data_IF_541364172357
#
_entry.id   IF_541364172357
#
_cell.length_a   1.000
_cell.length_b   1.000
_cell.length_c   1.000
_cell.angle_alpha   90.00
_cell.angle_beta   90.00
_cell.angle_gamma   90.00
#
_symmetry.space_group_name_H-M   'P 1'
#
loop_
_entity.id
_entity.type
_entity.pdbx_description
1 polymer ?
#
# COMPACT_ATOMS: atom_id res chain seq x y z
N UNK A 1 -7.78 -44.51 20.28
CA UNK A 1 -6.40 -43.59 20.75
C UNK A 1 -5.29 -44.26 20.41
N UNK A 2 -4.26 -43.88 19.54
CA UNK A 2 -3.19 -44.56 19.35
C UNK A 2 -1.43 -43.98 19.71
N UNK A 3 -0.89 -44.59 20.12
CA UNK A 3 0.03 -44.24 20.50
C UNK A 3 1.16 -43.45 20.35
N UNK A 4 1.53 -42.17 20.94
CA UNK A 4 3.06 -41.93 21.06
C UNK A 4 3.96 -42.06 19.67
N UNK A 5 3.49 -41.94 18.59
CA UNK A 5 4.56 -41.83 17.64
C UNK A 5 5.78 -40.64 17.99
N UNK A 6 6.72 -41.44 17.89
CA UNK A 6 7.62 -40.61 18.35
C UNK A 6 8.26 -39.59 17.54
N UNK A 7 8.21 -40.01 16.48
CA UNK A 7 8.63 -38.94 15.20
C UNK A 7 7.32 -37.40 15.40
N UNK A 8 5.96 -37.96 15.41
CA UNK A 8 5.54 -36.95 15.79
C UNK A 8 5.32 -36.00 17.25
N UNK A 9 5.55 -36.60 18.11
CA UNK A 9 5.90 -36.45 19.27
C UNK A 9 7.21 -35.25 19.69
N UNK A 10 8.64 -35.79 18.58
CA UNK A 10 9.65 -35.17 18.05
C UNK A 10 9.36 -33.63 17.28
N UNK A 11 8.61 -34.12 16.77
CA UNK A 11 7.54 -32.77 15.28
C UNK A 11 6.92 -31.28 16.50
N UNK A 12 6.43 -32.29 16.76
CA UNK A 12 5.99 -31.51 17.94
C UNK A 12 6.49 -30.64 19.21
N UNK A 13 7.75 -31.00 19.90
CA UNK A 13 8.50 -30.58 20.46
C UNK A 13 9.30 -30.07 19.95
N UNK A 14 9.63 -29.77 18.56
CA UNK A 14 11.05 -29.28 17.75
C UNK A 14 9.54 -27.99 17.03
N UNK A 15 8.42 -27.93 17.08
CA UNK A 15 7.20 -26.96 16.92
C UNK A 15 6.96 -25.86 18.53
N UNK A 16 7.47 -26.52 19.56
CA UNK A 16 6.89 -25.62 21.05
C UNK A 16 8.74 -25.34 21.14
N UNK A 17 9.70 -25.76 20.89
CA UNK A 17 11.04 -24.74 20.83
C UNK A 17 10.83 -23.76 19.77
N UNK A 18 9.73 -22.79 19.69
CA UNK A 18 9.50 -21.38 19.70
C UNK A 18 10.42 -21.00 20.35
N UNK A 19 11.82 -21.42 19.65
CA UNK A 19 13.32 -20.32 20.52
C UNK A 19 13.13 -18.72 20.09
N UNK A 20 13.45 -17.91 21.37
CA UNK A 20 12.68 -16.34 21.63
C UNK A 20 13.32 -15.40 20.38
N UNK A 21 14.41 -16.53 19.10
CA UNK A 21 15.50 -15.85 18.42
C UNK A 21 14.77 -16.77 16.68
N UNK A 22 14.01 -17.51 16.65
CA UNK A 22 13.06 -18.33 15.71
C UNK A 22 13.04 -17.19 14.49
N UNK A 23 13.86 -17.38 13.54
CA UNK A 23 14.13 -16.11 12.38
C UNK A 23 12.08 -16.89 11.69
N UNK A 24 12.49 -17.75 11.62
CA UNK A 24 10.46 -18.22 11.16
C UNK A 24 9.34 -17.54 12.01
N UNK A 25 9.40 -17.31 13.05
CA UNK A 25 8.44 -16.77 14.12
C UNK A 25 8.72 -15.11 13.79
N UNK A 26 10.09 -14.49 13.55
CA UNK A 26 10.47 -12.99 13.94
C UNK A 26 10.84 -12.80 12.33
N UNK A 27 9.81 -12.73 11.55
CA UNK A 27 10.36 -12.15 9.92
C UNK A 27 10.53 -10.91 11.03
N UNK A 28 11.65 -9.84 11.53
CA UNK A 28 11.45 -8.54 11.33
C UNK A 28 10.63 -7.77 10.46
N UNK A 29 9.46 -7.49 11.04
CA UNK A 29 8.70 -6.36 10.39
C UNK A 29 9.29 -5.25 9.57
N UNK A 30 10.08 -5.48 9.02
CA UNK A 30 10.88 -4.67 7.30
C UNK A 30 9.99 -4.39 7.14
N UNK A 31 8.78 -3.34 7.71
CA UNK A 31 7.49 -2.61 7.20
C UNK A 31 7.55 -2.22 6.15
N UNK A 32 9.38 -2.58 5.93
CA UNK A 32 9.61 -1.78 4.08
C UNK A 32 9.77 -2.13 3.14
N UNK A 33 9.52 -4.30 2.96
CA UNK A 33 9.62 -4.71 2.25
C UNK A 33 8.08 -5.52 1.35
N UNK A 34 7.17 -4.73 2.38
CA UNK A 34 5.51 -5.78 2.07
C UNK A 34 5.02 -4.12 1.91
N UNK A 35 4.20 -4.50 0.70
CA UNK A 35 3.03 -3.80 0.37
C UNK A 35 1.75 -4.36 0.32
N UNK A 36 0.86 -3.71 1.13
CA UNK A 36 -0.53 -4.58 0.87
C UNK A 36 -1.04 -3.89 -0.47
N UNK A 37 -1.60 -5.26 -1.48
CA UNK A 37 -1.75 -5.51 -2.25
C UNK A 37 -3.40 -4.42 -2.66
N UNK A 38 -4.46 -4.86 -1.81
CA UNK A 38 -5.38 -3.92 -2.15
C UNK A 38 -5.09 -2.83 -1.76
N UNK A 39 -4.48 -2.30 -1.13
CA UNK A 39 -4.28 -1.18 -0.82
C UNK A 39 -3.47 -0.30 -1.91
N UNK A 40 -2.70 -1.12 -2.22
CA UNK A 40 -1.08 -0.11 -3.34
C UNK A 40 -2.10 -0.47 -4.63
N UNK A 41 -2.47 -1.45 -4.91
CA UNK A 41 -2.69 -1.75 -6.10
C UNK A 41 -4.30 -1.97 -6.72
N UNK A 42 -4.96 -1.75 -5.74
CA UNK A 42 -6.70 -1.89 -5.50
C UNK A 42 -7.10 -2.83 -5.66
N UNK A 43 -8.67 -3.14 -5.58
CA UNK A 43 -9.54 -4.80 -6.02
C UNK A 43 -9.41 -5.09 -7.04
N UNK A 44 -9.30 -4.89 -7.66
CA UNK A 44 -9.18 -5.29 -9.31
C UNK A 44 -7.64 -6.25 -9.29
N UNK A 45 -6.42 -5.72 -9.15
CA UNK A 45 -5.54 -6.50 -8.82
C UNK A 45 -5.38 -7.41 -8.04
N UNK A 46 -5.98 -6.92 -6.57
CA UNK A 46 -6.37 -8.08 -5.77
C UNK A 46 -7.08 -9.15 -6.31
N UNK A 47 -8.27 -8.98 -6.62
CA UNK A 47 -8.94 -10.62 -7.29
C UNK A 47 -8.19 -10.95 -8.29
N UNK A 48 -7.60 -10.74 -9.20
CA UNK A 48 -6.84 -11.14 -10.00
C UNK A 48 -5.56 -12.29 -9.55
N UNK A 49 -4.91 -11.66 -8.28
CA UNK A 49 -3.85 -12.66 -7.30
C UNK A 49 -4.80 -13.59 -6.64
N UNK A 50 -5.84 -13.43 -6.10
CA UNK A 50 -6.49 -13.80 -4.98
C UNK A 50 -7.20 -15.33 -5.43
N UNK A 51 -8.04 -15.15 -6.87
CA UNK A 51 -9.05 -16.18 -7.51
C UNK A 51 -7.39 -16.39 -8.40
N UNK A 52 -6.95 -16.72 -8.93
CA UNK A 52 -6.26 -16.97 -9.68
C UNK A 52 -4.78 -17.86 -9.46
N UNK A 53 -4.68 -19.15 -9.44
CA UNK A 53 -3.14 -19.88 -8.77
C UNK A 53 -2.28 -19.96 -9.73
N UNK A 54 -2.38 -19.05 -11.23
CA UNK A 54 -1.69 -18.74 -12.17
C UNK A 54 -1.88 -17.36 -12.36
N UNK A 55 -1.13 -16.18 -12.47
CA UNK A 55 -1.47 -14.32 -13.00
C UNK A 55 0.32 -14.18 -13.48
N UNK A 56 -0.57 -13.36 -14.46
CA UNK A 56 0.16 -12.61 -14.78
C UNK A 56 -0.46 -11.15 -15.02
N UNK A 57 -0.09 -10.28 -14.17
CA UNK A 57 -0.57 -8.87 -13.83
C UNK A 57 0.56 -7.79 -13.94
N UNK A 58 0.70 -6.77 -14.60
CA UNK A 58 1.12 -5.27 -14.36
C UNK A 58 0.87 -4.97 -13.23
N UNK A 59 1.63 -4.73 -12.28
CA UNK A 59 1.08 -3.70 -11.00
C UNK A 59 1.00 -2.56 -11.29
N UNK A 60 0.19 -1.70 -11.13
CA UNK A 60 0.19 -0.27 -11.26
C UNK A 60 -0.61 0.16 -9.71
N UNK A 61 0.49 1.44 -9.19
CA UNK A 61 0.18 1.69 -7.76
C UNK A 61 -1.14 2.44 -8.32
N UNK A 62 -2.73 2.12 -7.78
CA UNK A 62 -3.93 3.10 -8.11
C UNK A 62 -3.91 4.13 -7.07
N UNK A 63 -2.92 4.67 -6.41
CA UNK A 63 -3.14 5.11 -5.15
C UNK A 63 -2.96 6.30 -5.71
N UNK A 64 -1.74 7.03 -6.50
CA UNK A 64 -1.38 8.26 -7.02
C UNK A 64 -2.63 8.94 -7.85
N UNK A 65 -3.45 7.55 -8.65
CA UNK A 65 -4.45 8.36 -9.55
C UNK A 65 -5.91 8.31 -8.81
N UNK A 66 -6.17 7.44 -7.54
CA UNK A 66 -7.11 8.16 -6.42
C UNK A 66 -7.05 9.43 -6.15
N UNK A 67 -6.17 9.50 -5.89
CA UNK A 67 -5.76 10.84 -5.17
C UNK A 67 -5.99 11.99 -5.87
N UNK A 68 -5.24 11.81 -7.46
CA UNK A 68 -5.71 12.75 -8.23
C UNK A 68 -6.76 13.45 -8.94
N UNK A 69 -7.75 11.94 -9.02
CA UNK A 69 -9.15 11.98 -9.22
C UNK A 69 -10.00 12.61 -8.17
N UNK A 70 -9.77 12.64 -6.46
CA UNK A 70 -10.44 13.30 -5.63
C UNK A 70 -10.23 14.24 -5.47
N UNK A 71 -8.53 14.66 -5.75
CA UNK A 71 -8.45 16.00 -5.72
C UNK A 71 -9.02 17.29 -7.06
N UNK A 72 -8.74 16.63 -8.10
CA UNK A 72 -9.55 17.09 -9.38
C UNK A 72 -11.14 17.43 -9.00
N UNK A 73 -12.21 16.48 -8.30
CA UNK A 73 -13.36 16.59 -7.76
C UNK A 73 -13.56 17.60 -6.13
N UNK A 74 -12.46 17.64 -5.90
CA UNK A 74 -12.65 18.49 -4.26
C UNK A 74 -12.60 20.46 -5.00
N UNK A 75 -13.59 20.67 -3.85
CA UNK A 75 -13.91 21.94 -3.37
C UNK A 75 -13.78 23.56 -3.18
N UNK A 76 -12.73 22.56 -2.00
CA UNK A 76 -11.96 23.57 -0.91
C UNK A 76 -10.65 23.21 -0.32
N UNK A 77 -9.91 24.04 0.55
CA UNK A 77 -8.51 23.36 0.62
C UNK A 77 -8.70 21.97 1.44
N UNK A 78 -9.82 22.34 2.48
CA UNK A 78 -9.68 21.42 3.70
C UNK A 78 -10.31 19.83 3.13
N UNK A 79 -10.76 19.70 2.04
CA UNK A 79 -11.31 18.27 1.41
C UNK A 79 -9.89 18.10 0.74
N UNK A 80 -9.11 18.86 0.01
CA UNK A 80 -7.71 18.37 -0.41
C UNK A 80 -6.65 18.04 0.90
N UNK A 81 -6.37 18.58 2.02
CA UNK A 81 -6.25 18.28 2.62
C UNK A 81 -6.35 16.67 3.66
N UNK A 82 -7.37 16.88 3.43
CA UNK A 82 -8.88 15.37 3.99
C UNK A 82 -7.99 14.00 3.21
N UNK A 83 -8.06 14.44 2.31
CA UNK A 83 -7.59 13.26 0.69
C UNK A 83 -6.37 12.62 1.60
N UNK A 84 -5.19 13.85 1.41
CA UNK A 84 -3.92 13.67 1.29
C UNK A 84 -3.92 13.21 2.78
N UNK A 85 -4.38 13.03 4.04
CA UNK A 85 -4.45 13.25 4.99
C UNK A 85 -5.21 11.17 5.61
N UNK A 86 -6.42 10.76 4.37
CA UNK A 86 -6.87 9.80 4.46
C UNK A 86 -6.11 8.46 3.87
N UNK A 87 -4.79 9.26 2.76
CA UNK A 87 -3.53 8.31 2.43
C UNK A 87 -2.30 8.37 2.67
N UNK A 88 -2.15 8.72 4.09
CA UNK A 88 -1.16 9.53 5.26
C UNK A 88 0.03 9.79 4.38
N UNK A 89 -0.48 10.58 3.11
CA UNK A 89 0.56 11.59 2.79
C UNK A 89 0.57 13.17 3.03
N UNK A 90 1.75 13.89 2.38
CA UNK A 90 1.75 14.85 3.50
C UNK A 90 2.27 15.94 1.75
N UNK A 91 1.41 17.33 2.24
CA UNK A 91 1.16 17.71 0.70
C UNK A 91 2.46 19.17 1.10
N UNK A 92 3.63 19.14 -0.10
CA UNK A 92 4.42 19.99 -0.50
C UNK A 92 4.57 21.10 0.27
N UNK A 93 5.07 22.09 1.35
CA UNK A 93 4.71 23.30 1.96
C UNK A 93 4.46 24.66 1.09
N UNK A 94 5.23 24.63 0.12
CA UNK A 94 4.36 25.62 -1.15
C UNK A 94 3.26 25.69 -1.71
N UNK A 95 3.11 24.56 -2.21
CA UNK A 95 1.66 23.94 -2.67
C UNK A 95 0.49 24.18 -1.56
N UNK A 96 0.53 24.05 -0.73
CA UNK A 96 0.13 24.03 0.68
C UNK A 96 -0.46 25.41 1.05
N UNK A 97 0.50 25.79 0.72
CA UNK A 97 0.48 27.95 0.94
C UNK A 97 -0.27 28.12 -0.38
N UNK A 98 -0.34 27.94 -1.27
CA UNK A 98 -0.74 28.27 -2.50
C UNK A 98 -2.38 27.72 -2.81
N UNK A 99 -2.70 26.62 -2.00
CA UNK A 99 -4.15 26.36 -1.54
C UNK A 99 -5.28 27.83 -0.94
N UNK A 100 -4.31 27.87 -0.44
CA UNK A 100 -4.92 29.22 -0.14
C UNK A 100 -5.38 30.44 -0.39
N UNK A 101 -4.25 30.92 -1.39
CA UNK A 101 -3.65 31.95 -2.43
C UNK A 101 -4.44 31.65 -3.62
N UNK A 102 -4.27 30.24 -3.91
CA UNK A 102 -4.94 29.99 -5.53
C UNK A 102 -5.12 28.70 -5.91
N UNK A 103 -6.63 28.49 -5.20
CA UNK A 103 -6.99 27.02 -5.23
C UNK A 103 -6.67 26.06 -6.23
N UNK A 104 -7.51 26.39 -7.71
CA UNK A 104 -7.41 25.70 -8.91
C UNK A 104 -6.14 25.85 -9.40
N UNK A 105 -5.19 26.65 -8.99
CA UNK A 105 -3.66 26.07 -9.40
C UNK A 105 -3.29 25.17 -8.82
N UNK A 106 -3.13 25.44 -7.72
CA UNK A 106 -2.67 24.79 -6.32
C UNK A 106 -3.22 23.13 -6.41
N UNK A 107 -4.48 22.80 -7.15
CA UNK A 107 -4.98 21.80 -7.65
C UNK A 107 -4.26 21.24 -8.77
N UNK A 108 -4.08 21.92 -9.73
CA UNK A 108 -3.49 22.05 -11.14
C UNK A 108 -2.29 20.83 -10.69
N UNK A 109 -1.76 21.30 -9.67
CA UNK A 109 -0.43 21.48 -9.62
C UNK A 109 -0.04 19.85 -8.58
N UNK A 110 -1.20 19.91 -7.78
CA UNK A 110 -0.67 18.06 -7.49
C UNK A 110 -1.72 17.61 -8.04
N UNK A 111 -2.36 17.27 -8.80
CA UNK A 111 -3.11 16.68 -10.04
C UNK A 111 -1.85 16.26 -10.93
N UNK A 112 -1.32 16.85 -11.24
CA UNK A 112 0.05 16.95 -12.81
C UNK A 112 0.70 15.90 -11.79
N UNK A 113 1.10 15.98 -10.33
CA UNK A 113 2.21 15.72 -9.76
C UNK A 113 2.09 14.06 -9.84
N UNK A 114 0.90 14.11 -9.10
CA UNK A 114 0.18 12.86 -8.89
C UNK A 114 -0.01 11.53 -10.10
N UNK A 115 -0.75 12.48 -11.33
CA UNK A 115 -0.27 11.42 -12.43
C UNK A 115 1.11 11.31 -13.00
N UNK A 116 1.99 12.30 -13.08
CA UNK A 116 3.43 12.02 -13.00
C UNK A 116 4.23 10.81 -11.88
N UNK A 117 3.66 10.93 -10.80
CA UNK A 117 4.11 9.61 -9.52
C UNK A 117 3.01 8.27 -10.25
N UNK A 118 2.19 8.37 -10.91
CA UNK A 118 1.29 7.28 -11.36
C UNK A 118 2.25 6.18 -12.55
N UNK A 119 2.34 7.70 -13.35
CA UNK A 119 3.09 6.96 -14.71
C UNK A 119 4.33 6.27 -14.42
N UNK A 120 5.33 7.03 -13.51
CA UNK A 120 6.24 6.00 -12.71
C UNK A 120 6.28 4.93 -12.48
N UNK A 121 5.03 4.64 -11.65
CA UNK A 121 5.07 3.31 -10.78
C UNK A 121 4.77 2.30 -12.18
N UNK A 122 4.06 2.43 -12.94
CA UNK A 122 3.50 1.75 -14.45
C UNK A 122 4.98 1.07 -14.56
N UNK A 123 6.56 2.17 -14.99
CA UNK A 123 7.48 1.61 -15.22
C UNK A 123 8.48 0.48 -14.31
N UNK A 124 7.96 0.66 -12.99
CA UNK A 124 8.87 0.09 -11.80
C UNK A 124 8.06 -1.02 -11.74
N UNK A 125 7.33 -1.41 -11.83
CA UNK A 125 6.97 -3.18 -11.85
C UNK A 125 6.67 -3.94 -13.06
#
# INVERSE_FOLDING_TARGET
>A
MNASNPKYQTLMANLLNIDTLDSSLFSSIDNEKYFDVLKSFGEETFDKIYKNFHFDCILTEVLNKDIAKKVHEAKNKTEVIAIFKSYNKIIDESVFKLLSSNFEKAKNIIVAKQETEFQKSIVKW
#
